data_IF_759328813583
#
_entry.id   IF_759328813583
#
_cell.length_a   1.000
_cell.length_b   1.000
_cell.length_c   1.000
_cell.angle_alpha   90.00
_cell.angle_beta   90.00
_cell.angle_gamma   90.00
#
_symmetry.space_group_name_H-M   'P 1'
#
loop_
_entity.id
_entity.type
_entity.pdbx_description
1 polymer ?
#
# COMPACT_ATOMS: atom_id res chain seq x y z
N UNK A 1 -5.05 -38.60 -12.23
CA UNK A 1 -5.73 -38.76 -10.66
C UNK A 1 -5.15 -38.28 -10.07
N UNK A 2 -4.05 -39.24 -9.50
CA UNK A 2 -3.07 -38.48 -8.20
C UNK A 2 -2.19 -37.23 -8.60
N UNK A 3 -2.12 -37.31 -9.72
CA UNK A 3 -1.24 -35.82 -10.46
C UNK A 3 -2.30 -34.47 -10.29
N UNK A 4 -3.16 -34.86 -10.76
CA UNK A 4 -4.52 -33.54 -10.38
C UNK A 4 -4.65 -33.42 -9.23
N UNK A 5 -4.50 -33.98 -7.93
CA UNK A 5 -5.33 -33.95 -6.43
C UNK A 5 -3.50 -33.41 -6.09
N UNK A 6 -2.60 -33.69 -6.47
CA UNK A 6 -1.52 -33.10 -6.07
C UNK A 6 -1.09 -31.89 -6.59
N UNK A 7 -1.46 -31.03 -7.96
CA UNK A 7 -1.78 -29.62 -8.12
C UNK A 7 -2.24 -29.15 -7.43
N UNK A 8 -3.73 -29.86 -7.25
CA UNK A 8 -4.77 -29.04 -6.44
C UNK A 8 -4.26 -28.94 -4.81
N UNK A 9 -3.75 -29.35 -4.49
CA UNK A 9 -2.56 -29.40 -2.56
C UNK A 9 -1.63 -28.45 -3.08
N UNK A 10 -0.97 -28.68 -4.11
CA UNK A 10 0.34 -26.99 -4.38
C UNK A 10 -0.31 -25.94 -4.58
N UNK A 11 -1.31 -25.82 -5.20
CA UNK A 11 -1.72 -24.58 -5.94
C UNK A 11 -2.58 -23.86 -4.10
N UNK A 12 -3.19 -25.27 -3.42
CA UNK A 12 -3.67 -24.51 -2.01
C UNK A 12 -2.66 -24.59 -0.94
N UNK A 13 -1.83 -24.67 -0.81
CA UNK A 13 -0.30 -24.53 -0.49
C UNK A 13 0.03 -23.12 -0.70
N UNK A 14 0.25 -22.45 -2.26
CA UNK A 14 0.33 -21.36 -2.61
C UNK A 14 -0.61 -20.30 -2.31
N UNK A 15 -1.80 -20.18 -2.26
CA UNK A 15 -2.86 -19.77 -2.25
C UNK A 15 -2.90 -19.51 -0.43
N UNK A 16 -2.77 -20.34 0.21
CA UNK A 16 -1.99 -19.85 1.67
C UNK A 16 -0.53 -19.09 1.83
N UNK A 17 0.19 -19.30 0.68
CA UNK A 17 0.80 -18.27 1.36
C UNK A 17 0.85 -16.63 0.68
N UNK A 18 0.19 -17.03 -0.36
CA UNK A 18 -0.63 -15.27 -1.02
C UNK A 18 -1.24 -14.89 -0.31
N UNK A 19 -2.54 -15.59 0.82
CA UNK A 19 -3.31 -14.62 2.23
C UNK A 19 -2.19 -14.59 3.43
N UNK A 20 -1.29 -15.00 3.52
CA UNK A 20 -0.82 -14.41 4.41
C UNK A 20 0.20 -13.72 4.03
N UNK A 21 0.71 -13.21 2.67
CA UNK A 21 1.87 -12.31 2.06
C UNK A 21 0.60 -10.66 2.12
N UNK A 22 -1.02 -11.23 1.54
CA UNK A 22 -1.65 -10.26 1.61
C UNK A 22 -2.01 -9.60 2.45
N UNK A 23 -2.00 -10.62 3.92
CA UNK A 23 -2.44 -10.23 4.84
C UNK A 23 -1.16 -9.20 5.66
N UNK A 24 -0.26 -9.77 5.65
CA UNK A 24 1.19 -9.03 6.44
C UNK A 24 1.27 -7.50 5.64
N UNK A 25 0.76 -7.91 4.12
CA UNK A 25 0.95 -5.97 3.67
C UNK A 25 -0.42 -5.47 3.82
N UNK A 26 -1.55 -5.73 4.39
CA UNK A 26 -2.38 -5.15 4.88
C UNK A 26 -1.98 -4.02 6.29
N UNK A 27 -1.16 -5.20 7.25
CA UNK A 27 -0.46 -4.86 8.49
C UNK A 27 -0.13 -3.59 8.01
N UNK A 28 0.84 -3.53 7.09
CA UNK A 28 2.15 -2.79 7.08
C UNK A 28 1.45 -1.27 6.48
N UNK A 29 0.53 -1.22 5.48
CA UNK A 29 -0.45 -0.18 4.77
C UNK A 29 -1.28 0.17 6.07
N UNK A 30 -1.88 -0.51 7.21
CA UNK A 30 -2.10 -0.29 8.50
C UNK A 30 -1.39 0.40 9.02
N UNK A 31 -0.13 0.32 9.26
CA UNK A 31 0.82 1.19 9.99
C UNK A 31 1.18 2.18 9.65
N UNK A 32 1.36 2.20 7.90
CA UNK A 32 1.86 3.64 7.09
C UNK A 32 0.62 4.54 7.89
N UNK A 33 -0.31 4.09 7.42
CA UNK A 33 -1.61 5.59 7.59
C UNK A 33 -1.40 6.20 9.25
N UNK A 34 -1.58 5.03 10.14
CA UNK A 34 -1.07 5.87 11.28
C UNK A 34 -0.16 6.41 11.52
N UNK A 35 1.13 6.41 10.74
CA UNK A 35 2.32 6.81 10.74
C UNK A 35 2.52 8.26 10.14
N UNK A 36 1.47 8.13 8.69
CA UNK A 36 1.13 9.21 7.97
C UNK A 36 -0.41 10.63 8.64
N UNK A 37 -0.81 9.64 9.49
CA UNK A 37 -1.61 10.67 10.32
C UNK A 37 -1.49 11.30 11.49
N UNK A 38 0.03 10.62 12.01
CA UNK A 38 0.65 11.54 13.07
C UNK A 38 1.60 12.75 12.24
N UNK A 39 2.42 12.40 11.02
CA UNK A 39 2.80 13.57 10.42
C UNK A 39 1.79 14.74 9.78
N UNK A 40 0.95 14.26 9.64
CA UNK A 40 -0.64 15.26 9.54
C UNK A 40 -0.98 16.26 10.92
N UNK A 41 -0.73 15.46 12.34
CA UNK A 41 -0.58 16.49 13.51
C UNK A 41 0.50 17.16 13.49
N UNK A 42 1.81 16.87 13.19
CA UNK A 42 2.63 17.78 13.36
C UNK A 42 2.80 18.42 12.06
N UNK A 43 2.87 18.17 11.38
CA UNK A 43 2.62 19.76 10.40
C UNK A 43 1.60 20.55 10.98
N UNK A 44 0.15 20.10 11.24
CA UNK A 44 -0.68 21.36 11.90
C UNK A 44 0.03 22.08 13.15
N UNK A 45 1.33 21.19 13.86
CA UNK A 45 1.64 22.04 15.22
C UNK A 45 2.91 22.80 14.75
N UNK A 46 3.25 22.74 13.62
CA UNK A 46 4.32 23.21 12.89
C UNK A 46 3.91 24.87 12.23
N UNK A 47 2.67 24.67 11.70
CA UNK A 47 2.27 25.60 11.08
C UNK A 47 1.47 26.46 12.20
N UNK A 48 1.04 26.17 12.99
CA UNK A 48 0.56 26.96 14.46
C UNK A 48 2.07 27.38 14.79
N UNK A 49 3.15 27.00 14.95
CA UNK A 49 4.68 27.53 15.80
C UNK A 49 4.71 28.33 14.86
N UNK A 50 4.71 28.39 13.35
CA UNK A 50 5.30 29.33 12.24
C UNK A 50 4.43 30.71 12.11
N UNK A 51 3.31 30.32 12.45
CA UNK A 51 2.16 31.45 12.56
C UNK A 51 2.50 32.48 13.95
N UNK A 52 2.67 31.75 15.10
CA UNK A 52 3.56 32.33 16.58
C UNK A 52 4.23 33.18 16.33
N UNK A 53 5.07 32.54 15.39
CA UNK A 53 6.76 32.97 15.09
C UNK A 53 6.42 34.29 14.16
N UNK A 54 5.43 34.32 13.22
CA UNK A 54 5.39 35.33 12.33
C UNK A 54 4.79 36.80 13.29
N UNK A 55 3.66 36.74 14.26
CA UNK A 55 3.01 37.47 15.24
C UNK A 55 3.86 37.91 15.93
N UNK A 56 5.17 37.15 16.87
CA UNK A 56 6.39 37.44 17.42
C UNK A 56 7.01 38.75 17.17
N UNK A 57 7.25 38.51 15.51
CA UNK A 57 8.35 38.96 14.30
C UNK A 57 7.70 40.76 14.25
N UNK A 58 6.16 40.36 14.32
CA UNK A 58 5.08 41.73 14.10
C UNK A 58 5.34 42.47 15.39
N UNK A 59 5.45 42.04 16.37
CA UNK A 59 5.73 42.74 17.63
C UNK A 59 6.77 43.57 17.75
N UNK A 60 8.12 42.79 17.52
CA UNK A 60 9.61 42.97 17.38
C UNK A 60 9.38 44.37 16.33
N UNK A 61 8.69 44.74 14.77
CA UNK A 61 8.93 45.45 14.36
C UNK A 61 7.85 47.08 14.84
N UNK A 62 7.28 46.61 15.62
CA UNK A 62 6.04 47.80 16.76
C UNK A 62 7.36 48.34 17.11
N UNK A 63 7.90 47.59 18.11
CA UNK A 63 9.47 48.24 19.12
C UNK A 63 10.51 48.48 18.51
N UNK A 64 10.65 48.38 17.14
CA UNK A 64 11.74 49.32 16.26
C UNK A 64 11.36 50.57 15.73
N UNK A 65 9.53 50.80 15.56
CA UNK A 65 9.37 51.68 15.00
C UNK A 65 9.36 52.47 16.23
N UNK A 66 9.30 52.31 17.75
CA UNK A 66 9.56 52.95 19.04
C UNK A 66 10.76 53.66 18.97
N UNK A 67 11.55 53.02 18.93
CA UNK A 67 13.20 53.23 18.96
C UNK A 67 13.62 53.53 17.98
N UNK A 68 13.16 53.84 16.80
CA UNK A 68 13.66 54.82 15.71
C UNK A 68 12.72 56.42 15.88
N UNK A 69 11.83 55.88 16.54
CA UNK A 69 11.39 57.85 16.80
C UNK A 69 11.92 58.09 18.20
N UNK A 70 12.01 57.22 19.28
CA UNK A 70 12.98 57.89 20.52
C UNK A 70 14.21 58.29 20.01
N UNK A 71 15.11 57.77 19.23
CA UNK A 71 16.44 58.01 18.54
C UNK A 71 16.44 59.52 17.47
N UNK A 72 15.18 59.16 16.93
CA UNK A 72 14.97 60.82 15.76
C UNK A 72 14.67 61.96 16.72
N UNK A 73 13.93 61.45 17.43
CA UNK A 73 13.96 62.88 18.80
C UNK A 73 14.84 63.03 19.24
N UNK A 74 16.15 62.16 20.04
CA UNK A 74 17.28 62.22 20.77
C UNK A 74 18.01 62.77 19.46
N UNK A 75 18.56 62.61 18.38
CA UNK A 75 18.74 63.70 17.72
C UNK A 75 18.50 65.05 17.07
N UNK A 76 17.10 65.07 17.23
CA UNK A 76 16.94 66.38 17.50
C UNK A 76 17.04 67.38 18.13
N UNK A 77 16.92 66.58 19.34
CA UNK A 77 17.12 67.55 21.29
C UNK A 77 18.61 67.66 21.51
N UNK A 78 19.56 66.49 20.67
CA UNK A 78 21.14 66.88 20.54
C UNK A 78 21.90 67.60 19.80
N UNK A 79 20.93 68.06 18.65
CA UNK A 79 21.33 69.06 17.78
C UNK A 79 20.86 70.45 18.13
N UNK A 80 19.66 70.24 19.06
CA UNK A 80 19.18 71.54 19.43
C UNK A 80 20.27 72.13 20.24
N UNK A 81 20.58 71.19 21.20
CA UNK A 81 21.72 71.34 22.37
C UNK A 81 22.94 71.65 21.71
N UNK A 82 23.75 71.19 20.48
CA UNK A 82 25.01 71.40 20.35
C UNK A 82 24.81 72.92 19.56
N UNK A 83 23.50 73.62 18.85
CA UNK A 83 23.73 75.28 18.18
C UNK A 83 23.07 75.71 19.64
N UNK A 84 22.79 75.62 20.69
CA UNK A 84 22.48 76.58 21.89
C UNK A 84 23.90 76.82 22.61
N UNK A 85 24.27 74.86 22.81
CA UNK A 85 26.18 75.37 23.10
C UNK A 85 27.11 76.03 22.35
N UNK A 86 26.91 76.32 20.45
CA UNK A 86 27.61 77.10 20.19
C UNK A 86 27.31 78.76 20.27
N UNK A 87 25.85 79.01 20.76
CA UNK A 87 26.01 80.25 21.01
C UNK A 87 26.31 80.62 22.34
N UNK A 88 26.47 80.10 23.28
CA UNK A 88 27.57 80.22 24.71
C UNK A 88 28.72 80.53 24.18
N UNK A 89 29.40 80.04 23.53
CA UNK A 89 30.89 80.50 23.10
C UNK A 89 31.81 80.07 23.68
N UNK A 90 32.70 79.86 24.30
CA UNK A 90 33.70 79.64 24.92
C UNK A 90 32.77 78.94 26.45
N UNK A 91 32.00 79.28 26.78
CA UNK A 91 31.34 78.85 28.21
C UNK A 91 30.68 77.31 28.00
N UNK A 92 30.13 77.25 26.33
CA UNK A 92 29.28 75.89 25.85
C UNK A 92 30.18 74.73 25.35
N UNK A 93 32.00 75.03 24.91
CA UNK A 93 32.75 74.49 24.60
C UNK A 93 32.41 72.34 25.20
N UNK A 94 32.26 72.54 26.26
CA UNK A 94 32.02 70.73 27.01
C UNK A 94 31.14 70.53 26.62
N UNK A 95 29.40 71.21 26.37
CA UNK A 95 28.51 70.90 26.04
C UNK A 95 28.19 70.92 24.58
N UNK A 96 29.17 71.50 23.43
CA UNK A 96 29.00 70.75 22.47
C UNK A 96 29.84 69.60 22.17
N UNK A 97 30.52 69.29 22.69
CA UNK A 97 31.38 67.81 22.50
C UNK A 97 30.35 66.60 23.03
N UNK A 98 29.56 66.89 24.26
CA UNK A 98 28.41 66.33 24.69
C UNK A 98 27.66 66.01 23.88
N UNK A 99 26.79 67.36 23.25
CA UNK A 99 25.67 67.12 22.00
C UNK A 99 26.02 66.82 20.95
N UNK A 100 27.68 66.40 20.43
CA UNK A 100 27.59 65.99 19.31
C UNK A 100 27.65 63.75 19.61
N UNK A 101 28.41 63.95 20.57
CA UNK A 101 28.47 62.59 21.00
C UNK A 101 27.23 61.94 21.06
N UNK A 102 25.99 62.85 21.54
CA UNK A 102 24.86 62.34 21.87
C UNK A 102 24.06 62.04 20.62
N UNK A 103 24.23 63.01 19.42
CA UNK A 103 23.92 62.78 18.27
C UNK A 103 24.28 61.70 17.33
N UNK A 104 25.72 61.58 17.55
CA UNK A 104 26.75 60.24 16.70
C UNK A 104 25.67 59.04 17.10
N UNK A 105 25.71 58.92 18.83
CA UNK A 105 25.03 57.29 19.25
C UNK A 105 23.70 57.54 18.57
N UNK A 106 22.80 58.64 18.91
CA UNK A 106 21.45 58.57 17.88
C UNK A 106 21.22 58.08 16.70
N UNK A 107 22.28 58.78 15.90
CA UNK A 107 22.37 58.29 14.06
C UNK A 107 22.83 56.96 14.25
N UNK A 108 23.99 56.06 15.37
CA UNK A 108 24.36 54.84 15.59
C UNK A 108 23.35 53.72 15.12
N UNK A 109 22.47 54.22 16.60
CA UNK A 109 20.77 53.80 17.16
C UNK A 109 19.82 53.13 15.81
N UNK A 110 19.45 54.52 14.95
CA UNK A 110 18.77 54.32 14.30
C UNK A 110 19.09 53.61 12.60
N UNK A 111 20.86 53.36 12.61
CA UNK A 111 21.06 52.53 11.49
C UNK A 111 21.27 51.04 12.32
N UNK A 112 21.30 50.97 13.15
CA UNK A 112 21.03 49.42 13.74
C UNK A 112 19.62 48.98 13.85
N UNK A 113 18.98 49.90 13.90
CA UNK A 113 17.62 49.71 14.17
C UNK A 113 16.95 49.41 12.88
N UNK A 114 17.26 50.21 11.61
CA UNK A 114 17.23 49.59 10.25
C UNK A 114 17.68 48.33 9.73
N UNK A 115 18.75 47.93 10.38
CA UNK A 115 19.40 46.71 9.97
C UNK A 115 18.75 45.51 10.47
N UNK A 116 18.27 46.08 11.78
CA UNK A 116 17.26 45.06 12.68
C UNK A 116 16.32 44.31 11.54
N UNK A 117 15.27 45.72 11.59
CA UNK A 117 14.43 45.81 10.50
C UNK A 117 14.11 44.72 9.10
N UNK A 118 15.53 45.20 8.56
CA UNK A 118 15.88 44.02 7.22
C UNK A 118 16.03 42.28 7.89
N UNK A 119 16.91 42.07 8.86
CA UNK A 119 16.80 40.87 9.64
C UNK A 119 15.03 40.45 9.79
N UNK A 120 14.43 41.08 10.25
CA UNK A 120 13.29 41.14 10.87
C UNK A 120 12.49 40.68 9.71
N UNK A 121 12.28 41.62 8.59
CA UNK A 121 11.74 41.10 7.14
C UNK A 121 12.23 39.92 6.79
N UNK A 122 13.42 39.68 6.67
CA UNK A 122 14.19 38.53 6.21
C UNK A 122 13.27 37.09 6.89
N UNK A 123 13.56 37.28 7.85
CA UNK A 123 12.55 36.26 8.97
C UNK A 123 11.54 36.31 8.66
N UNK A 124 10.32 36.96 8.35
CA UNK A 124 8.97 37.15 8.19
C UNK A 124 8.64 36.21 6.93
N UNK A 125 9.51 36.76 5.79
CA UNK A 125 9.95 35.84 4.51
C UNK A 125 9.84 34.57 4.65
N UNK A 126 11.17 34.09 5.14
CA UNK A 126 11.52 32.83 5.40
C UNK A 126 10.21 31.78 6.39
N UNK A 127 9.37 32.57 7.33
CA UNK A 127 8.59 31.43 7.90
C UNK A 127 7.22 31.49 7.59
N UNK A 128 7.03 32.53 6.61
CA UNK A 128 5.95 32.72 5.18
C UNK A 128 6.12 31.61 4.18
N UNK A 129 7.48 31.60 3.62
CA UNK A 129 7.59 30.26 3.13
C UNK A 129 7.80 28.67 3.52
N UNK A 130 8.14 28.55 4.88
CA UNK A 130 7.83 27.76 5.28
C UNK A 130 6.44 27.12 5.41
N UNK A 131 5.65 28.14 5.94
CA UNK A 131 4.37 27.57 6.25
C UNK A 131 3.85 27.45 5.04
N UNK A 132 3.70 28.08 3.76
CA UNK A 132 3.29 27.35 2.33
C UNK A 132 4.08 25.89 1.96
N UNK A 133 5.02 25.64 2.35
CA UNK A 133 5.89 24.25 2.39
C UNK A 133 4.70 23.27 3.04
N UNK A 134 4.36 23.81 4.71
CA UNK A 134 3.60 22.66 5.54
C UNK A 134 2.01 22.59 4.85
N UNK A 135 1.77 23.27 4.19
CA UNK A 135 0.45 23.93 3.79
C UNK A 135 0.04 22.27 2.04
N UNK A 136 1.38 22.66 1.51
CA UNK A 136 1.56 21.54 0.20
C UNK A 136 1.46 20.54 0.86
N UNK A 137 2.90 20.65 1.70
CA UNK A 137 2.79 19.19 2.52
C UNK A 137 1.57 18.15 2.99
N UNK A 138 0.98 18.93 3.92
CA UNK A 138 0.28 18.54 4.29
C UNK A 138 -1.11 17.99 3.28
N UNK A 139 -1.37 18.86 2.11
CA UNK A 139 -2.06 18.37 0.80
C UNK A 139 -1.64 17.10 0.29
N UNK A 140 -0.18 16.67 0.49
CA UNK A 140 0.66 15.57 -0.22
C UNK A 140 0.11 14.14 1.04
N UNK A 141 0.32 14.53 2.23
CA UNK A 141 0.04 13.79 2.91
C UNK A 141 -1.66 13.21 3.31
N UNK A 142 -2.53 14.09 3.02
CA UNK A 142 -3.90 13.51 2.46
C UNK A 142 -3.89 12.76 1.26
N UNK A 143 -3.17 13.13 0.70
CA UNK A 143 -3.38 12.28 -1.12
C UNK A 143 -2.71 10.61 -0.87
N UNK A 144 -1.75 10.86 0.09
CA UNK A 144 -1.01 9.59 0.62
C UNK A 144 -1.64 8.63 1.56
N UNK A 145 -2.83 9.34 2.48
CA UNK A 145 -3.81 8.37 3.26
C UNK A 145 -4.79 7.66 2.16
N UNK A 146 -5.23 8.63 1.47
CA UNK A 146 -6.40 7.93 0.35
C UNK A 146 -5.60 6.69 -0.55
N UNK A 147 -4.26 7.56 -1.25
CA UNK A 147 -3.54 5.55 -2.23
C UNK A 147 -3.38 4.79 -1.28
N UNK A 148 -2.94 4.80 0.65
CA UNK A 148 -2.78 3.92 1.34
C UNK A 148 -3.99 3.06 1.51
N UNK A 149 -5.14 3.66 1.84
CA UNK A 149 -6.42 2.99 1.88
C UNK A 149 -7.48 2.15 0.70
N UNK A 150 -6.78 2.82 -0.31
CA UNK A 150 -6.90 1.80 -1.75
C UNK A 150 -6.20 0.43 -2.00
N UNK A 151 -5.03 0.65 -1.55
CA UNK A 151 -3.50 0.01 -1.20
C UNK A 151 -3.93 -1.45 -0.08
N UNK A 152 -4.80 -0.69 0.75
CA UNK A 152 -5.33 -1.59 1.78
C UNK A 152 -7.20 -2.56 1.14
N UNK A 153 -7.79 -2.20 0.40
CA UNK A 153 -8.62 -2.36 -0.07
C UNK A 153 -8.55 -3.37 -1.08
N UNK A 154 -7.30 -3.20 -2.24
CA UNK A 154 -7.00 -4.30 -2.88
C UNK A 154 -6.19 -5.31 -2.62
N UNK A 155 -5.56 -5.06 -1.35
CA UNK A 155 -5.48 -6.29 -0.22
C UNK A 155 -6.41 -7.16 0.41
N UNK A 156 -7.18 -6.31 0.81
CA UNK A 156 -8.69 -6.85 1.46
C UNK A 156 -9.23 -8.36 -0.16
N UNK A 157 -9.49 -7.81 -1.29
CA UNK A 157 -9.81 -8.33 -2.52
C UNK A 157 -9.06 -9.18 -3.18
N UNK A 158 -8.03 -8.86 -2.96
CA UNK A 158 -6.79 -10.42 -3.32
C UNK A 158 -7.02 -11.61 -1.86
N UNK A 159 -7.06 -11.31 -1.14
CA UNK A 159 -7.28 -12.23 0.30
C UNK A 159 -8.71 -12.97 0.04
N UNK A 160 -9.66 -12.09 -0.35
CA UNK A 160 -11.11 -13.04 -1.25
C UNK A 160 -11.10 -13.57 -2.30
N UNK A 161 -10.18 -12.98 -2.97
CA UNK A 161 -9.89 -14.13 -3.81
C UNK A 161 -8.99 -14.99 -3.61
N UNK A 162 -8.18 -14.97 -3.27
CA UNK A 162 -7.01 -16.47 -2.34
C UNK A 162 -7.77 -17.23 -2.24
N UNK A 163 -9.71 -16.88 -1.01
CA UNK A 163 -9.82 -18.01 -0.19
C UNK A 163 -10.94 -18.57 -1.61
N UNK A 164 -11.28 -18.05 -2.36
CA UNK A 164 -11.91 -18.25 -3.28
C UNK A 164 -11.23 -19.86 -4.02
N UNK A 165 -9.84 -19.82 -4.23
CA UNK A 165 -9.01 -20.46 -5.05
C UNK A 165 -8.88 -21.22 -4.04
N UNK A 166 -8.44 -21.46 -3.17
CA UNK A 166 -8.52 -22.63 -1.51
C UNK A 166 -10.02 -23.39 -1.84
N UNK A 167 -10.98 -22.64 -2.12
CA UNK A 167 -12.51 -23.54 -1.93
C UNK A 167 -12.30 -24.25 -3.05
N UNK A 168 -11.77 -23.97 -4.29
CA UNK A 168 -11.72 -24.35 -5.36
C UNK A 168 -10.72 -25.63 -5.43
N UNK A 169 -9.43 -25.59 -4.83
CA UNK A 169 -8.22 -26.35 -5.07
C UNK A 169 -9.43 -27.71 -3.85
N UNK A 170 -9.96 -27.53 -2.77
CA UNK A 170 -10.36 -28.31 -2.00
C UNK A 170 -11.52 -29.24 -3.21
N UNK A 171 -12.79 -28.64 -3.44
CA UNK A 171 -13.16 -29.12 -4.55
C UNK A 171 -12.79 -30.25 -5.52
N UNK A 172 -11.18 -29.70 -6.27
CA UNK A 172 -10.77 -30.08 -7.14
C UNK A 172 -10.28 -31.60 -6.24
N UNK A 173 -9.54 -31.66 -5.33
CA UNK A 173 -8.84 -32.47 -4.40
C UNK A 173 -10.29 -33.96 -4.56
N UNK A 174 -11.22 -33.37 -3.67
CA UNK A 174 -12.37 -33.92 -3.34
C UNK A 174 -13.31 -34.90 -5.29
N UNK A 175 -13.08 -34.25 -6.01
CA UNK A 175 -13.69 -34.58 -7.46
C UNK A 175 -12.18 -35.77 -7.84
N UNK A 176 -10.95 -35.43 -7.87
CA UNK A 176 -10.08 -35.89 -7.94
C UNK A 176 -10.16 -37.53 -7.40
N UNK A 177 -10.49 -37.87 -6.20
CA UNK A 177 -10.63 -38.98 -5.52
C UNK A 177 -11.62 -39.78 -5.92
N UNK A 178 -12.85 -39.24 -6.10
CA UNK A 178 -14.14 -39.74 -6.39
C UNK A 178 -13.88 -39.96 -7.88
N UNK A 179 -13.25 -39.66 -8.91
CA UNK A 179 -12.81 -40.23 -9.90
C UNK A 179 -11.67 -41.79 -10.01
N UNK A 180 -10.93 -41.14 -9.01
CA UNK A 180 -9.97 -42.64 -8.68
C UNK A 180 -10.92 -43.56 -8.74
N UNK A 181 -11.82 -43.83 -7.60
CA UNK A 181 -12.79 -44.54 -7.01
C UNK A 181 -13.38 -45.08 -8.51
N UNK A 182 -14.21 -44.24 -9.39
CA UNK A 182 -14.64 -44.65 -10.72
C UNK A 182 -13.93 -45.07 -11.83
N UNK A 183 -12.68 -44.94 -11.84
CA UNK A 183 -12.15 -45.28 -12.99
C UNK A 183 -11.58 -46.86 -11.92
N UNK A 184 -11.53 -47.11 -10.75
CA UNK A 184 -10.75 -48.45 -10.53
C UNK A 184 -12.16 -49.26 -10.44
N UNK A 185 -13.31 -48.84 -10.87
CA UNK A 185 -14.57 -49.64 -10.70
C UNK A 185 -14.57 -49.87 -12.28
N UNK A 186 -14.56 -49.03 -13.35
CA UNK A 186 -14.07 -49.39 -14.49
C UNK A 186 -13.31 -50.56 -14.79
N UNK A 187 -12.36 -50.49 -14.49
CA UNK A 187 -10.86 -51.44 -14.60
C UNK A 187 -11.42 -52.37 -14.16
N UNK A 188 -11.94 -52.82 -13.20
CA UNK A 188 -12.82 -53.67 -12.68
C UNK A 188 -14.06 -54.47 -13.49
N UNK A 189 -15.03 -53.43 -14.00
CA UNK A 189 -15.73 -54.15 -14.90
C UNK A 189 -15.03 -54.56 -15.92
N UNK A 190 -14.31 -54.04 -16.64
CA UNK A 190 -13.44 -54.19 -17.74
C UNK A 190 -12.83 -55.79 -18.13
N UNK A 191 -12.24 -55.90 -17.05
CA UNK A 191 -11.94 -57.38 -16.37
C UNK A 191 -12.90 -58.28 -16.45
N UNK A 192 -13.98 -57.81 -15.53
CA UNK A 192 -15.34 -58.84 -15.67
C UNK A 192 -15.92 -59.09 -17.18
N UNK A 193 -16.10 -57.85 -17.96
CA UNK A 193 -16.50 -58.30 -19.37
C UNK A 193 -15.56 -58.80 -20.33
N UNK A 194 -14.14 -59.16 -20.08
CA UNK A 194 -13.57 -59.99 -20.87
C UNK A 194 -13.46 -61.62 -19.97
N UNK A 195 -13.30 -61.26 -18.94
CA UNK A 195 -14.12 -62.91 -18.60
C UNK A 195 -15.03 -63.79 -19.29
N UNK A 196 -16.01 -62.64 -18.78
CA UNK A 196 -17.41 -63.50 -19.92
C UNK A 196 -17.19 -63.37 -20.83
N UNK A 197 -16.36 -62.75 -21.95
CA UNK A 197 -15.97 -62.61 -23.34
C UNK A 197 -15.72 -63.92 -23.53
N UNK A 198 -14.67 -64.49 -22.54
CA UNK A 198 -13.62 -65.76 -22.89
C UNK A 198 -14.11 -67.22 -22.67
N UNK A 199 -15.20 -67.06 -22.00
CA UNK A 199 -16.11 -68.11 -21.13
C UNK A 199 -17.55 -67.90 -22.56
N UNK A 200 -17.44 -66.99 -22.96
CA UNK A 200 -18.84 -67.46 -24.38
C UNK A 200 -18.22 -68.35 -25.31
N UNK A 201 -17.28 -67.66 -25.27
CA UNK A 201 -16.01 -67.78 -26.61
C UNK A 201 -15.65 -69.59 -26.18
N UNK A 202 -15.55 -70.25 -24.85
CA UNK A 202 -15.62 -71.35 -24.71
C UNK A 202 -16.30 -72.28 -24.99
N UNK A 203 -17.67 -71.62 -25.02
CA UNK A 203 -19.48 -71.95 -24.97
C UNK A 203 -19.37 -72.29 -26.16
N UNK A 204 -19.19 -71.21 -27.05
CA UNK A 204 -19.26 -71.57 -28.52
C UNK A 204 -18.69 -72.44 -29.43
N UNK A 205 -17.49 -72.90 -28.92
CA UNK A 205 -16.83 -73.79 -29.59
C UNK A 205 -17.19 -75.32 -28.83
N UNK A 206 -17.56 -75.24 -28.01
CA UNK A 206 -18.19 -76.57 -27.37
C UNK A 206 -19.95 -76.95 -27.97
N UNK A 207 -20.42 -75.73 -28.28
CA UNK A 207 -21.52 -75.75 -28.86
C UNK A 207 -21.69 -76.17 -30.17
N UNK A 208 -20.55 -75.80 -30.97
CA UNK A 208 -19.76 -75.95 -32.15
C UNK A 208 -19.76 -77.51 -32.57
N UNK A 209 -18.37 -78.03 -31.82
CA UNK A 209 -18.18 -79.78 -31.68
C UNK A 209 -19.48 -80.23 -31.09
N UNK A 210 -20.47 -79.89 -30.70
CA UNK A 210 -22.15 -80.49 -29.86
C UNK A 210 -22.42 -80.48 -30.98
N UNK A 211 -22.67 -79.40 -31.89
CA UNK A 211 -23.38 -79.36 -33.78
C UNK A 211 -22.92 -80.58 -34.36
N UNK A 212 -21.27 -80.60 -34.43
CA UNK A 212 -20.87 -81.60 -35.56
C UNK A 212 -20.88 -82.73 -35.16
N UNK A 213 -21.09 -83.37 -33.74
CA UNK A 213 -21.22 -84.62 -33.09
C UNK A 213 -22.97 -84.78 -33.43
N UNK A 214 -23.88 -84.05 -33.72
CA UNK A 214 -25.42 -83.94 -33.74
C UNK A 214 -25.31 -84.50 -35.04
N UNK A 215 -24.68 -83.82 -36.06
CA UNK A 215 -24.67 -83.90 -37.29
C UNK A 215 -24.10 -85.32 -37.72
N UNK A 216 -22.99 -85.92 -37.52
CA UNK A 216 -22.87 -86.80 -37.43
C UNK A 216 -23.83 -88.32 -36.74
N UNK A 217 -24.23 -88.22 -35.67
CA UNK A 217 -25.46 -89.25 -35.60
C UNK A 217 -26.61 -88.87 -35.88
N UNK A 218 -26.90 -87.85 -36.81
CA UNK A 218 -28.33 -87.62 -37.49
C UNK A 218 -27.75 -88.41 -38.85
N UNK A 219 -26.55 -88.46 -39.28
CA UNK A 219 -26.45 -88.48 -40.64
C UNK A 219 -26.21 -90.08 -40.67
N UNK A 220 -25.35 -91.04 -39.55
CA UNK A 220 -25.57 -92.37 -38.80
C UNK A 220 -27.16 -93.08 -38.50
N UNK A 221 -28.04 -92.55 -38.12
CA UNK A 221 -29.39 -92.88 -38.34
C UNK A 221 -30.31 -92.62 -39.70
N UNK A 222 -30.12 -91.79 -40.15
CA UNK A 222 -30.11 -91.90 -41.87
C UNK A 222 -29.87 -92.88 -42.48
N UNK A 223 -28.49 -93.11 -42.57
CA UNK A 223 -27.94 -94.43 -42.67
C UNK A 223 -28.61 -96.10 -41.89
N UNK A 224 -29.13 -95.99 -40.84
CA UNK A 224 -29.98 -97.37 -40.17
C UNK A 224 -31.32 -96.91 -40.65
N UNK A 225 -31.62 -95.98 -40.64
CA UNK A 225 -33.58 -95.97 -41.66
C UNK A 225 -32.97 -96.39 -43.28
N UNK A 226 -32.48 -95.97 -43.92
CA UNK A 226 -32.09 -96.41 -45.12
C UNK A 226 -31.75 -98.23 -45.51
N UNK A 227 -31.62 -98.32 -44.69
CA UNK A 227 -30.81 -100.37 -44.51
C UNK A 227 -32.80 -100.96 -44.28
N UNK A 228 -33.73 -100.14 -43.53
CA UNK A 228 -34.70 -101.05 -42.78
C UNK A 228 -35.81 -100.11 -44.20
N UNK A 229 -35.04 -99.30 -45.76
CA UNK A 229 -36.24 -99.22 -47.12
C UNK A 229 -36.23 -99.29 -47.73
N UNK A 230 -35.75 -101.01 -48.12
CA UNK A 230 -36.00 -102.26 -48.66
C UNK A 230 -36.46 -103.51 -48.14
N UNK A 231 -37.77 -102.81 -48.27
CA UNK A 231 -39.11 -103.76 -48.81
C UNK A 231 -39.77 -103.07 -49.50
#
# INVERSE_FOLDING_TARGET
>A
MQEVARSAQEASQAAVQADQQARSGDEVVGRAITQIEQLAREMVNSTQSMNQLKQESGKIVGVLDVIKSVSQQTNLLALNAAIEAARAGEAGRGFAVVADEVRSLAQRTQKSTEEIEELIAALQSGTQQVATTLDNSRTLTDNTVELSRRAGSALEDITRTVATIQHMNEQIATASEEQSVVAEQINRNVISVRDISEQTAAASEQTAASSVELARLGTHLQGLVGKFKVS
#
